data_IF_511679364868
#
_entry.id   IF_511679364868
#
_cell.length_a   1.000
_cell.length_b   1.000
_cell.length_c   1.000
_cell.angle_alpha   90.00
_cell.angle_beta   90.00
_cell.angle_gamma   90.00
#
_symmetry.space_group_name_H-M   'P 1'
#
loop_
_entity.id
_entity.type
_entity.pdbx_description
1 polymer ?
#
# COMPACT_ATOMS: atom_id res chain seq x y z
N UNK A 1 -22.54 93.42 34.25
CA UNK A 1 -21.66 92.60 34.64
C UNK A 1 -20.43 92.02 33.97
N UNK A 2 -19.57 93.24 33.94
CA UNK A 2 -18.22 92.60 33.19
C UNK A 2 -17.19 93.56 33.23
N UNK A 3 -16.10 93.06 33.90
CA UNK A 3 -14.75 93.34 34.49
C UNK A 3 -13.73 93.01 33.31
N UNK A 4 -13.53 93.23 32.41
CA UNK A 4 -12.09 93.05 31.35
C UNK A 4 -10.64 94.32 32.38
N UNK A 5 -9.76 94.40 31.84
CA UNK A 5 -8.35 94.90 31.97
C UNK A 5 -7.71 94.74 33.66
N UNK A 6 -5.98 94.78 33.24
CA UNK A 6 -5.16 95.01 32.30
C UNK A 6 -3.57 94.92 32.78
N UNK A 7 -2.98 94.58 32.05
CA UNK A 7 -1.63 94.82 31.93
C UNK A 7 -0.34 93.98 33.65
N UNK A 8 0.88 93.96 33.17
CA UNK A 8 1.61 94.53 32.87
C UNK A 8 3.06 92.89 32.66
N UNK A 9 4.00 93.17 31.67
CA UNK A 9 5.28 93.11 31.33
C UNK A 9 6.67 92.61 32.15
N UNK A 10 7.68 91.75 31.44
CA UNK A 10 9.25 92.19 31.75
C UNK A 10 9.63 91.13 32.36
N UNK A 11 10.57 90.61 32.09
CA UNK A 11 12.01 90.12 31.43
C UNK A 11 12.89 90.05 33.21
N UNK A 12 13.50 88.72 33.03
CA UNK A 12 14.85 88.63 33.61
C UNK A 12 15.41 89.83 34.89
N UNK A 13 16.32 88.28 35.94
CA UNK A 13 17.38 88.72 36.47
C UNK A 13 17.66 87.65 37.76
N UNK A 14 18.67 86.78 37.08
CA UNK A 14 19.66 86.96 37.52
C UNK A 14 19.86 86.28 39.67
N UNK A 15 20.31 84.86 39.51
CA UNK A 15 21.40 84.19 40.22
C UNK A 15 21.96 84.56 41.64
N UNK A 16 22.16 83.29 42.71
CA UNK A 16 22.83 83.03 42.98
C UNK A 16 24.09 81.42 42.69
N UNK A 17 25.30 81.61 42.56
CA UNK A 17 26.08 80.86 42.94
C UNK A 17 26.48 79.40 43.84
N UNK A 18 27.01 79.23 42.74
CA UNK A 18 27.98 77.86 43.18
C UNK A 18 28.10 77.34 44.76
N UNK A 19 28.00 75.84 44.77
CA UNK A 19 28.13 74.87 45.71
C UNK A 19 28.44 73.55 44.74
N UNK A 20 29.72 72.62 45.25
CA UNK A 20 30.46 71.92 44.95
C UNK A 20 29.94 70.73 45.42
N UNK A 21 29.21 69.50 45.05
CA UNK A 21 28.89 68.30 45.62
C UNK A 21 28.99 67.24 44.28
N UNK A 22 30.37 66.28 44.04
CA UNK A 22 30.38 65.50 43.33
C UNK A 22 29.63 63.92 43.71
N UNK A 23 28.60 64.09 43.08
CA UNK A 23 27.55 62.49 43.22
C UNK A 23 27.48 61.30 41.93
N UNK A 24 27.82 60.65 42.35
CA UNK A 24 28.28 59.04 41.35
C UNK A 24 27.03 59.13 40.41
N UNK A 25 27.57 59.16 39.03
CA UNK A 25 26.70 58.24 38.19
C UNK A 25 26.04 56.99 38.63
N UNK A 26 24.86 57.32 38.73
CA UNK A 26 23.71 55.74 38.89
C UNK A 26 22.62 55.84 37.82
N UNK A 27 22.76 55.67 36.56
CA UNK A 27 22.09 55.37 35.77
C UNK A 27 21.85 53.58 35.76
N UNK A 28 20.46 53.22 36.89
CA UNK A 28 20.06 52.18 36.66
C UNK A 28 19.01 52.10 35.36
N UNK A 29 19.95 51.12 34.67
CA UNK A 29 19.05 51.00 33.22
C UNK A 29 18.75 49.26 33.04
N UNK A 30 17.48 48.75 33.60
CA UNK A 30 17.30 47.14 33.32
C UNK A 30 18.10 46.92 32.07
N UNK A 31 19.06 45.76 31.92
CA UNK A 31 19.30 44.87 30.98
C UNK A 31 18.30 43.84 31.16
N UNK A 32 16.90 44.22 30.68
CA UNK A 32 15.64 43.59 29.82
C UNK A 32 16.74 42.69 28.68
N UNK A 33 17.03 41.66 29.14
CA UNK A 33 17.72 40.47 27.69
C UNK A 33 16.33 39.64 26.96
N UNK A 34 16.16 40.91 26.25
CA UNK A 34 14.92 40.63 25.14
C UNK A 34 15.98 40.13 23.37
N UNK A 35 16.37 38.55 24.24
CA UNK A 35 16.27 37.65 23.18
C UNK A 35 15.40 37.47 22.46
N UNK A 36 14.87 38.20 21.48
CA UNK A 36 14.57 37.82 20.51
C UNK A 36 15.03 36.84 19.95
N UNK A 37 13.74 35.31 19.89
CA UNK A 37 14.43 34.37 19.41
C UNK A 37 14.06 34.09 17.75
N UNK A 38 15.27 34.98 16.84
CA UNK A 38 15.82 34.34 15.68
C UNK A 38 16.31 33.36 15.09
N UNK A 39 16.09 32.31 16.21
CA UNK A 39 17.13 30.71 15.89
C UNK A 39 15.42 30.01 15.65
N UNK A 40 14.37 30.29 16.14
CA UNK A 40 13.17 29.22 16.47
C UNK A 40 12.49 29.00 14.88
N UNK A 41 12.32 29.60 13.94
CA UNK A 41 11.85 28.96 13.32
C UNK A 41 12.47 27.83 12.58
N UNK A 42 13.61 28.54 11.93
CA UNK A 42 14.77 27.42 11.21
C UNK A 42 14.79 25.85 11.93
N UNK A 43 14.73 25.66 13.82
CA UNK A 43 15.21 24.86 13.50
C UNK A 43 13.26 24.01 13.49
N UNK A 44 12.01 24.84 13.86
CA UNK A 44 11.07 23.94 13.53
C UNK A 44 10.95 23.41 12.15
N UNK A 45 11.22 24.25 11.05
CA UNK A 45 11.01 23.47 9.95
C UNK A 45 12.20 22.36 9.57
N UNK A 46 13.15 22.74 9.88
CA UNK A 46 13.88 21.38 10.03
C UNK A 46 13.37 20.37 10.38
N UNK A 47 13.00 20.44 11.88
CA UNK A 47 12.68 19.44 12.47
C UNK A 47 11.25 18.87 11.79
N UNK A 48 10.24 19.81 10.94
CA UNK A 48 8.97 19.18 10.39
C UNK A 48 9.70 18.30 8.54
N UNK A 49 10.96 18.77 8.47
CA UNK A 49 11.25 17.73 7.29
C UNK A 49 12.09 16.34 7.86
N UNK A 50 12.97 17.01 8.98
CA UNK A 50 13.36 15.62 9.33
C UNK A 50 12.16 14.64 9.67
N UNK A 51 10.60 15.01 10.18
CA UNK A 51 10.24 14.23 10.60
C UNK A 51 9.09 13.38 9.27
N UNK A 52 9.27 14.57 8.57
CA UNK A 52 8.46 14.02 6.99
C UNK A 52 9.53 13.28 6.64
N UNK A 53 10.97 12.88 6.24
CA UNK A 53 11.48 12.50 5.97
C UNK A 53 11.48 11.05 6.49
N UNK A 54 11.47 11.11 7.72
CA UNK A 54 11.11 9.81 8.34
C UNK A 54 9.94 9.20 8.43
N UNK A 55 9.12 10.21 8.69
CA UNK A 55 7.56 8.86 7.96
C UNK A 55 7.76 8.74 6.50
N UNK A 56 8.31 9.23 5.83
CA UNK A 56 8.46 8.78 4.54
C UNK A 56 9.23 7.50 4.05
N UNK A 57 10.03 7.64 4.92
CA UNK A 57 11.38 6.17 5.19
C UNK A 57 10.60 5.68 5.84
N UNK A 58 9.46 5.48 6.92
CA UNK A 58 9.23 4.65 7.89
C UNK A 58 7.89 4.10 6.73
N UNK A 59 6.89 4.60 6.23
CA UNK A 59 6.09 4.51 4.68
C UNK A 59 6.62 3.84 3.81
N UNK A 60 7.82 3.72 3.49
CA UNK A 60 8.57 2.74 2.68
C UNK A 60 8.86 1.57 3.01
N UNK A 61 9.95 1.62 4.11
CA UNK A 61 10.60 0.43 5.05
C UNK A 61 9.17 -0.53 5.30
N UNK A 62 8.12 -0.01 5.65
CA UNK A 62 6.67 -0.88 5.97
C UNK A 62 6.36 -1.39 4.63
N UNK A 63 6.36 -0.59 3.58
CA UNK A 63 5.60 -1.15 2.02
C UNK A 63 6.55 -1.98 1.71
N UNK A 64 8.00 -1.57 1.68
CA UNK A 64 8.53 -2.81 1.50
C UNK A 64 8.70 -3.87 1.96
N UNK A 65 8.69 -4.54 3.71
CA UNK A 65 8.92 -5.18 4.49
C UNK A 65 7.09 -5.66 4.27
N UNK A 66 6.56 -5.16 3.73
CA UNK A 66 4.84 -5.70 3.50
C UNK A 66 5.46 -6.94 2.09
N UNK A 67 5.82 -6.37 1.27
CA UNK A 67 6.38 -6.41 0.16
C UNK A 67 7.20 -7.87 0.19
N UNK A 68 8.24 -8.20 1.04
CA UNK A 68 8.98 -8.99 1.19
C UNK A 68 8.22 -9.97 2.02
N UNK A 69 7.24 -9.85 2.83
CA UNK A 69 7.04 -10.67 3.76
C UNK A 69 5.68 -11.06 3.27
N UNK A 70 5.43 -11.17 1.77
CA UNK A 70 4.15 -10.94 0.59
C UNK A 70 4.80 -11.87 0.00
N UNK A 71 6.17 -12.10 0.12
CA UNK A 71 7.29 -13.09 -0.88
C UNK A 71 7.36 -14.35 -0.05
N UNK A 72 6.30 -15.27 0.06
CA UNK A 72 6.76 -16.37 0.84
C UNK A 72 8.23 -16.99 0.22
N UNK A 73 8.84 -17.53 1.21
CA UNK A 73 10.22 -17.84 1.52
C UNK A 73 9.62 -19.42 0.72
N UNK A 74 10.17 -19.02 -0.96
CA UNK A 74 10.81 -19.87 -1.99
C UNK A 74 11.60 -20.96 -1.62
N UNK A 75 10.97 -21.94 -0.94
CA UNK A 75 11.81 -22.95 0.43
C UNK A 75 10.69 -24.51 0.43
N UNK A 76 10.25 -24.86 -0.08
CA UNK A 76 10.02 -26.49 -0.33
C UNK A 76 9.21 -26.50 -1.75
N UNK A 77 9.44 -27.24 -1.91
CA UNK A 77 8.69 -28.41 -3.70
C UNK A 77 7.61 -28.61 -2.83
N UNK A 78 6.21 -27.67 -2.56
CA UNK A 78 5.05 -27.94 -1.88
C UNK A 78 4.58 -29.30 -3.24
N UNK A 79 4.47 -30.07 -2.70
CA UNK A 79 4.03 -31.65 -4.01
C UNK A 79 2.51 -31.64 -3.43
N UNK A 80 1.79 -30.35 -2.85
CA UNK A 80 0.39 -30.39 -2.89
C UNK A 80 0.09 -29.89 -4.41
N UNK A 81 -0.81 -30.79 -5.27
CA UNK A 81 -1.78 -30.31 -6.91
C UNK A 81 -2.27 -28.42 -6.00
N UNK A 82 -2.01 -27.62 -7.17
CA UNK A 82 -2.28 -26.76 -7.87
C UNK A 82 -3.58 -26.48 -6.93
N UNK A 83 -4.31 -25.62 -6.72
CA UNK A 83 -5.82 -25.19 -6.35
C UNK A 83 -6.60 -25.50 -7.62
N UNK A 84 -7.77 -26.75 -6.89
CA UNK A 84 -8.60 -27.29 -8.09
C UNK A 84 -9.86 -27.03 -8.53
N UNK A 85 -10.07 -26.56 -9.20
CA UNK A 85 -12.01 -26.16 -9.86
C UNK A 85 -12.79 -25.98 -8.58
N UNK A 86 -13.03 -27.03 -7.75
CA UNK A 86 -13.54 -27.68 -6.73
C UNK A 86 -13.45 -26.93 -5.67
N UNK A 87 -12.27 -26.51 -5.24
CA UNK A 87 -11.64 -26.28 -4.27
C UNK A 87 -11.99 -24.61 -3.49
N UNK A 88 -12.36 -24.47 -2.44
CA UNK A 88 -12.60 -23.67 -1.60
C UNK A 88 -11.27 -22.31 -2.22
N UNK A 89 -11.57 -20.94 -2.84
CA UNK A 89 -10.40 -20.65 -2.97
C UNK A 89 -9.57 -19.92 -1.41
N UNK A 90 -8.64 -20.08 -1.37
CA UNK A 90 -7.80 -19.33 -0.05
C UNK A 90 -7.70 -18.06 -0.65
N UNK A 91 -8.04 -17.02 0.76
CA UNK A 91 -7.86 -15.41 0.43
C UNK A 91 -7.25 -15.15 0.19
N UNK A 92 -5.51 -15.15 0.21
CA UNK A 92 -4.64 -14.62 -1.06
C UNK A 92 -4.52 -15.35 -2.44
N UNK A 93 -4.95 -16.10 -2.65
CA UNK A 93 -5.17 -16.51 -4.27
C UNK A 93 -6.31 -16.36 -4.78
N UNK A 94 -7.47 -15.80 -4.41
CA UNK A 94 -8.98 -14.90 -4.58
C UNK A 94 -8.21 -13.48 -4.51
N UNK A 95 -7.48 -13.33 -4.09
CA UNK A 95 -7.48 -11.65 -3.88
C UNK A 95 -6.24 -11.43 -5.30
N UNK A 96 -5.28 -12.23 -5.69
CA UNK A 96 -4.33 -12.37 -5.97
C UNK A 96 -4.94 -12.73 -7.48
N UNK A 97 -5.91 -13.38 -7.97
CA UNK A 97 -6.33 -13.73 -9.46
C UNK A 97 -6.89 -12.94 -9.38
N UNK A 98 -7.58 -12.03 -9.03
CA UNK A 98 -8.66 -10.90 -8.76
C UNK A 98 -8.10 -9.60 -9.29
N UNK A 99 -7.28 -9.94 -9.13
CA UNK A 99 -6.04 -8.20 -9.25
C UNK A 99 -5.98 -7.43 -10.24
N UNK A 100 -6.31 -8.04 -11.21
CA UNK A 100 -6.96 -7.38 -12.55
C UNK A 100 -7.87 -6.53 -12.95
N UNK A 101 -8.78 -7.32 -12.16
CA UNK A 101 -10.73 -7.01 -12.42
C UNK A 101 -11.17 -5.49 -11.22
N UNK A 102 -11.05 -4.44 -12.36
CA UNK A 102 -11.23 -3.14 -12.25
C UNK A 102 -12.56 -2.77 -11.62
N UNK A 103 -13.40 -3.25 -12.52
CA UNK A 103 -14.87 -3.08 -11.94
C UNK A 103 -15.80 -4.72 -11.24
N UNK A 104 -14.72 -4.62 -9.95
CA UNK A 104 -15.32 -5.72 -9.23
C UNK A 104 -17.02 -5.89 -8.60
N UNK A 105 -17.46 -5.06 -8.57
CA UNK A 105 -19.06 -4.67 -8.04
C UNK A 105 -20.24 -5.47 -8.63
N UNK A 106 -20.04 -5.44 -10.07
CA UNK A 106 -21.34 -6.51 -10.89
C UNK A 106 -20.52 -8.08 -10.26
N UNK A 107 -18.92 -8.24 -10.49
CA UNK A 107 -18.76 -9.53 -9.91
C UNK A 107 -18.96 -9.63 -8.74
N UNK A 108 -19.05 -9.11 -7.40
CA UNK A 108 -19.81 -9.06 -6.33
C UNK A 108 -21.05 -9.99 -6.38
N UNK A 109 -21.73 -9.14 -6.89
CA UNK A 109 -23.04 -9.04 -7.08
C UNK A 109 -23.58 -10.69 -7.69
N UNK A 110 -22.67 -11.35 -8.89
CA UNK A 110 -23.04 -12.36 -9.24
C UNK A 110 -22.18 -13.78 -8.43
N UNK A 111 -21.74 -12.90 -7.45
CA UNK A 111 -21.40 -14.79 -6.18
C UNK A 111 -22.59 -15.03 -5.78
N UNK A 112 -22.69 -16.46 -5.84
CA UNK A 112 -23.36 -17.10 -5.46
C UNK A 112 -23.72 -16.91 -3.85
N UNK A 113 -24.65 -17.13 -3.17
CA UNK A 113 -24.86 -16.71 -1.55
C UNK A 113 -25.30 -15.76 -1.23
N UNK A 114 -25.72 -14.21 -1.87
CA UNK A 114 -26.42 -13.55 -1.18
C UNK A 114 -25.57 -12.20 -1.10
N UNK A 115 -24.05 -11.94 -1.74
CA UNK A 115 -23.44 -10.51 -1.58
C UNK A 115 -24.39 -9.27 -1.82
N UNK A 116 -24.85 -8.31 -1.02
CA UNK A 116 -26.22 -7.26 -1.31
C UNK A 116 -25.16 -6.53 -1.39
N UNK A 117 -25.82 -5.36 -1.90
CA UNK A 117 -25.36 -3.69 -2.51
C UNK A 117 -24.38 -3.36 -1.16
N UNK A 118 -25.45 -3.18 0.18
CA UNK A 118 -24.85 -2.90 0.92
C UNK A 118 -23.20 -3.21 1.54
N UNK A 119 -22.83 -5.03 1.66
CA UNK A 119 -21.80 -5.80 1.13
C UNK A 119 -20.91 -5.03 0.53
N UNK A 120 -21.19 -4.68 -0.97
CA UNK A 120 -20.50 -3.93 -1.58
C UNK A 120 -20.09 -2.63 -1.44
N UNK A 121 -20.91 -1.72 -1.05
CA UNK A 121 -20.85 -0.31 -0.67
C UNK A 121 -19.82 -0.49 0.60
N UNK A 122 -20.14 -1.06 1.29
CA UNK A 122 -19.20 -1.38 2.67
C UNK A 122 -17.68 -1.80 2.18
N UNK A 123 -17.30 -2.94 1.25
CA UNK A 123 -16.19 -3.29 0.75
C UNK A 123 -15.17 -2.40 -0.47
N UNK A 124 -16.41 -0.99 -0.67
CA UNK A 124 -15.83 0.02 -1.43
C UNK A 124 -14.94 0.56 -0.96
N UNK A 125 -15.62 1.62 0.49
CA UNK A 125 -14.02 2.27 1.60
C UNK A 125 -13.10 1.40 1.72
N UNK A 126 -12.94 -0.03 1.22
CA UNK A 126 -11.24 0.00 1.67
C UNK A 126 -10.69 0.52 0.49
N UNK A 127 -9.36 0.74 0.83
CA UNK A 127 -8.43 1.78 -0.16
C UNK A 127 -7.67 0.98 -1.01
N UNK A 128 -7.13 0.03 -0.92
CA UNK A 128 -6.52 -1.12 -2.23
C UNK A 128 -7.38 -1.99 -2.70
N UNK A 129 -7.25 -2.44 -3.94
CA UNK A 129 -7.64 -3.71 -5.24
C UNK A 129 -7.61 -4.97 -4.11
N UNK A 130 -5.93 -5.16 -2.86
CA UNK A 130 -6.29 -6.55 -3.01
C UNK A 130 -6.98 -6.01 -1.17
N UNK A 131 -7.20 -5.06 -0.54
CA UNK A 131 -7.78 -5.23 0.74
C UNK A 131 -9.38 -5.29 0.22
N UNK A 132 -9.89 -4.71 -0.68
CA UNK A 132 -11.32 -4.78 -1.11
C UNK A 132 -11.49 -6.41 -1.48
N UNK A 133 -10.82 -7.32 -2.17
CA UNK A 133 -11.20 -8.29 -2.62
C UNK A 133 -10.69 -9.64 -1.54
N UNK A 134 -9.71 -9.29 -0.25
CA UNK A 134 -9.56 -9.66 0.69
C UNK A 134 -11.09 -9.78 1.77
N UNK A 135 -11.62 -8.53 1.48
CA UNK A 135 -12.95 -8.05 2.49
C UNK A 135 -14.11 -8.84 1.50
N UNK A 136 -14.12 -9.13 0.52
CA UNK A 136 -15.00 -9.76 -0.58
C UNK A 136 -15.05 -11.18 -0.11
N UNK A 137 -13.95 -11.65 -0.13
CA UNK A 137 -13.65 -13.04 -0.05
C UNK A 137 -13.87 -13.72 1.52
N UNK A 138 -13.69 -12.49 2.49
CA UNK A 138 -14.32 -13.14 4.29
C UNK A 138 -16.03 -12.48 4.13
N UNK A 139 -16.42 -11.86 3.44
CA UNK A 139 -17.83 -11.61 3.62
C UNK A 139 -18.50 -12.87 2.71
N UNK A 140 -18.15 -13.46 1.99
CA UNK A 140 -18.81 -14.41 0.83
C UNK A 140 -18.86 -15.56 1.05
N UNK A 141 -17.40 -16.10 2.08
CA UNK A 141 -17.60 -17.54 2.64
C UNK A 141 -18.57 -17.49 4.12
N UNK A 142 -18.82 -16.31 4.51
CA UNK A 142 -19.08 -16.06 5.63
C UNK A 142 -21.04 -16.47 4.98
N UNK A 143 -21.77 -15.88 3.65
CA UNK A 143 -22.96 -16.33 3.40
C UNK A 143 -22.76 -17.55 2.37
N UNK A 144 -21.24 -17.82 1.57
CA UNK A 144 -21.78 -19.03 1.17
C UNK A 144 -20.23 -19.92 1.32
N UNK A 145 -20.38 -20.66 2.63
CA UNK A 145 -19.58 -21.52 3.21
C UNK A 145 -18.83 -22.84 2.14
N UNK A 146 -19.81 -23.44 1.05
CA UNK A 146 -19.27 -24.19 -0.16
C UNK A 146 -18.77 -23.30 -1.52
N UNK A 147 -17.97 -22.02 -1.18
CA UNK A 147 -17.79 -21.12 -2.42
C UNK A 147 -16.66 -22.29 -2.84
N UNK A 148 -16.60 -21.99 -4.13
CA UNK A 148 -15.73 -22.39 -5.32
C UNK A 148 -15.24 -21.79 -6.11
N UNK A 149 -14.04 -22.20 -6.86
CA UNK A 149 -12.85 -21.54 -7.76
C UNK A 149 -14.14 -21.54 -9.11
N UNK A 150 -15.12 -22.38 -8.78
CA UNK A 150 -15.86 -23.11 -10.49
C UNK A 150 -16.91 -21.53 -9.92
N UNK A 151 -17.53 -21.14 -8.47
CA UNK A 151 -18.30 -19.80 -8.28
C UNK A 151 -17.55 -18.60 -8.94
N UNK A 152 -16.20 -18.32 -8.69
CA UNK A 152 -15.81 -16.97 -8.94
C UNK A 152 -15.77 -17.60 -10.88
N UNK A 153 -15.17 -18.20 -11.34
CA UNK A 153 -15.24 -18.56 -12.94
C UNK A 153 -16.85 -18.23 -13.12
N UNK A 154 -17.84 -18.89 -12.90
CA UNK A 154 -18.80 -18.53 -13.09
C UNK A 154 -19.93 -17.33 -13.04
N UNK A 155 -19.21 -16.51 -11.99
CA UNK A 155 -19.48 -14.96 -11.88
C UNK A 155 -18.60 -14.32 -12.61
N UNK A 156 -17.80 -14.68 -13.00
CA UNK A 156 -16.75 -13.38 -13.63
C UNK A 156 -17.55 -13.58 -15.56
N UNK A 157 -18.20 -14.99 -16.09
CA UNK A 157 -18.59 -14.91 -17.23
C UNK A 157 -19.30 -14.09 -17.28
N UNK A 158 -20.50 -14.25 -15.71
CA UNK A 158 -21.77 -13.90 -16.03
C UNK A 158 -21.61 -12.22 -15.77
N UNK A 159 -20.43 -11.23 -15.53
CA UNK A 159 -19.91 -10.09 -15.82
C UNK A 159 -19.34 -10.04 -17.04
N UNK A 160 -19.27 -10.95 -18.04
CA UNK A 160 -18.59 -10.68 -18.92
C UNK A 160 -17.26 -10.41 -19.10
N UNK A 161 -16.32 -10.91 -17.64
CA UNK A 161 -15.07 -10.83 -17.80
C UNK A 161 -14.45 -12.32 -18.41
N UNK A 162 -15.07 -12.52 -19.57
CA UNK A 162 -14.35 -13.65 -19.70
C UNK A 162 -12.59 -13.58 -20.28
N UNK A 163 -11.81 -13.33 -20.01
CA UNK A 163 -10.35 -12.93 -20.81
C UNK A 163 -9.84 -13.49 -19.38
N UNK A 164 -10.65 -13.00 -18.15
CA UNK A 164 -9.53 -12.98 -16.71
C UNK A 164 -10.46 -14.61 -16.18
N UNK A 165 -11.81 -14.64 -16.68
CA UNK A 165 -12.14 -16.67 -16.14
C UNK A 165 -11.22 -17.45 -17.07
N UNK A 166 -11.24 -17.23 -17.89
CA UNK A 166 -10.47 -18.38 -19.10
C UNK A 166 -8.67 -18.01 -17.83
N UNK A 167 -8.29 -17.29 -17.85
CA UNK A 167 -6.67 -17.14 -17.10
C UNK A 167 -6.40 -17.56 -15.87
N UNK A 168 -8.17 -17.83 -14.84
CA UNK A 168 -8.21 -18.16 -13.91
C UNK A 168 -8.18 -20.05 -14.00
N UNK A 169 -9.11 -20.05 -14.88
CA UNK A 169 -9.72 -21.36 -15.34
C UNK A 169 -8.47 -22.16 -15.40
N UNK A 170 -7.36 -21.76 -16.36
CA UNK A 170 -6.46 -22.57 -16.67
C UNK A 170 -5.45 -22.73 -15.76
N UNK A 171 -5.44 -21.72 -14.90
CA UNK A 171 -4.64 -22.01 -13.22
C UNK A 171 -5.29 -23.03 -12.42
N UNK A 172 -6.46 -22.91 -12.40
CA UNK A 172 -6.99 -24.11 -11.21
C UNK A 172 -7.54 -25.19 -11.90
N UNK A 173 -7.44 -25.58 -13.26
CA UNK A 173 -8.09 -26.96 -14.18
C UNK A 173 -6.42 -27.76 -14.26
N UNK A 174 -5.28 -27.08 -14.49
CA UNK A 174 -3.83 -27.82 -14.59
C UNK A 174 -3.18 -26.92 -13.87
N UNK A 175 -3.01 -27.69 -12.84
CA UNK A 175 -1.48 -27.18 -11.69
C UNK A 175 -0.32 -27.30 -12.72
N UNK A 176 -0.64 -28.41 -13.84
CA UNK A 176 1.06 -29.13 -14.34
C UNK A 176 1.24 -28.38 -15.85
N UNK A 177 0.43 -27.57 -16.89
CA UNK A 177 0.11 -26.56 -17.41
C UNK A 177 1.29 -26.01 -17.48
N UNK A 178 1.91 -24.92 -16.47
CA UNK A 178 2.72 -24.15 -15.99
C UNK A 178 4.35 -24.41 -16.02
N UNK A 179 3.98 -25.74 -16.05
CA UNK A 179 5.89 -26.17 -16.24
C UNK A 179 6.26 -26.22 -17.93
N UNK A 180 5.44 -25.78 -18.54
CA UNK A 180 6.11 -25.88 -20.00
C UNK A 180 7.09 -24.27 -20.67
N UNK A 181 7.96 -23.80 -19.57
CA UNK A 181 8.86 -22.78 -19.80
C UNK A 181 9.66 -23.07 -18.85
N UNK A 182 11.25 -23.95 -19.38
CA UNK A 182 12.23 -23.78 -19.02
C UNK A 182 12.62 -25.12 -19.65
N UNK A 183 13.31 -25.10 -20.74
CA UNK A 183 14.50 -26.35 -21.48
C UNK A 183 13.95 -27.95 -21.93
N UNK A 184 13.81 -27.79 -22.83
CA UNK A 184 15.23 -28.67 -23.33
C UNK A 184 14.92 -28.64 -24.80
N UNK A 185 16.03 -27.25 -25.50
CA UNK A 185 16.62 -27.53 -27.21
C UNK A 185 18.02 -27.80 -26.86
N UNK A 186 18.38 -28.81 -26.13
CA UNK A 186 19.60 -29.80 -26.85
C UNK A 186 19.30 -30.88 -27.54
N UNK A 187 19.57 -30.86 -28.85
CA UNK A 187 19.64 -31.42 -29.96
C UNK A 187 21.60 -32.26 -29.82
N UNK A 188 21.01 -33.73 -29.38
CA UNK A 188 22.47 -34.15 -28.84
C UNK A 188 21.56 -35.44 -29.27
N UNK A 189 22.25 -35.72 -30.61
CA UNK A 189 22.11 -37.52 -31.59
C UNK A 189 23.19 -38.13 -30.46
N UNK A 190 22.86 -39.41 -30.22
CA UNK A 190 23.67 -40.82 -30.89
C UNK A 190 22.92 -41.59 -30.82
N UNK A 191 23.25 -42.52 -32.01
CA UNK A 191 22.62 -43.87 -32.20
C UNK A 191 23.21 -44.66 -31.38
N UNK A 192 22.12 -45.03 -30.77
CA UNK A 192 22.22 -46.40 -30.08
C UNK A 192 22.31 -48.00 -30.76
N UNK A 193 23.28 -48.91 -30.61
CA UNK A 193 23.75 -50.07 -31.64
C UNK A 193 22.50 -51.21 -31.67
N UNK A 194 22.12 -51.75 -33.35
CA UNK A 194 21.40 -52.38 -33.70
C UNK A 194 21.89 -53.70 -33.12
N UNK A 195 21.61 -54.52 -32.00
CA UNK A 195 21.11 -55.99 -32.13
C UNK A 195 20.33 -56.41 -32.41
N UNK A 196 19.87 -57.00 -33.56
CA UNK A 196 18.58 -57.47 -34.32
C UNK A 196 19.07 -59.39 -32.92
N UNK A 197 17.97 -59.39 -32.21
CA UNK A 197 17.13 -60.56 -32.85
C UNK A 197 15.92 -61.20 -33.55
N UNK A 198 15.86 -61.63 -34.42
CA UNK A 198 15.20 -62.50 -35.25
C UNK A 198 14.45 -63.56 -34.24
N UNK A 199 13.23 -63.55 -33.96
CA UNK A 199 12.53 -64.72 -33.73
C UNK A 199 11.29 -64.49 -34.46
N UNK A 200 11.82 -65.07 -35.74
CA UNK A 200 10.06 -65.87 -36.20
C UNK A 200 9.79 -66.60 -35.81
N UNK A 201 8.32 -67.00 -35.54
CA UNK A 201 7.05 -67.41 -35.11
C UNK A 201 6.29 -66.78 -36.21
N UNK A 202 6.24 -68.55 -36.97
CA UNK A 202 4.94 -68.31 -37.48
C UNK A 202 5.15 -69.48 -38.62
N UNK A 203 4.95 -71.15 -38.09
CA UNK A 203 3.25 -71.97 -38.43
C UNK A 203 2.93 -72.04 -39.65
N UNK A 204 3.46 -73.23 -40.03
CA UNK A 204 3.01 -74.10 -41.35
C UNK A 204 1.66 -73.38 -42.07
N UNK A 205 1.52 -73.62 -43.13
CA UNK A 205 0.53 -73.61 -44.24
C UNK A 205 1.10 -74.80 -45.34
N UNK A 206 1.09 -75.85 -46.06
CA UNK A 206 0.66 -76.78 -46.44
C UNK A 206 1.34 -76.71 -48.06
#
# INVERSE_FOLDING_TARGET
METEQVLDCGTTSSRPANGRHSHSFKAAVDSKSGSTTSGEKTSKLLAALSLIALLLLLFLSLSLLRHILMVPPTGDVELNPGPMIDDQPSCPLFAKYLEPLVDWEPFALCLPGGITQLDVDIIKIKGSSYLRMEALHKRWLQVNPTASWRDVINALKQCKENELARTIEDKVTDPTAGRSTNEVSTSNANPGPITGKHTLNTTLIN
#
